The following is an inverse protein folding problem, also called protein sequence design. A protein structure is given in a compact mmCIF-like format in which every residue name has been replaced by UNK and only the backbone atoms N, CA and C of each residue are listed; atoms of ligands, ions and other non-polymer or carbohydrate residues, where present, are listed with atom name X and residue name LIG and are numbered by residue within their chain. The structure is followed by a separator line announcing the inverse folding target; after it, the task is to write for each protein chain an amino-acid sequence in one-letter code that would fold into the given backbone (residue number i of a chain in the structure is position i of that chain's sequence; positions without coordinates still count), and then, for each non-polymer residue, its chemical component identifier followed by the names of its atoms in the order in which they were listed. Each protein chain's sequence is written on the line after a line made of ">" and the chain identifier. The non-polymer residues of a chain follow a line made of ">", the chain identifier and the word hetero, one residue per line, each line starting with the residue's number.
data_IF_177757790172
#
_entry.id   IF_177757790172
#
_cell.length_a   1.000
_cell.length_b   1.000
_cell.length_c   1.000
_cell.angle_alpha   90.00
_cell.angle_beta   90.00
_cell.angle_gamma   90.00
#
_symmetry.space_group_name_H-M   'P 1'
#
loop_
_entity.id
_entity.type
_entity.pdbx_description
1 polymer ?
#
# COMPACT_ATOMS: atom_id res chain seq x y z
N UNK A 1 -5.93 -13.55 -7.83
CA UNK A 1 -7.50 -12.99 -7.12
C UNK A 1 -7.79 -14.65 -6.86
N UNK A 2 -8.73 -15.70 -7.71
CA UNK A 2 -8.89 -16.69 -7.77
C UNK A 2 -8.78 -17.55 -6.83
N UNK A 3 -7.26 -17.81 -6.90
CA UNK A 3 -6.81 -18.43 -5.67
C UNK A 3 -6.91 -18.41 -4.54
N UNK A 4 -6.69 -16.93 -4.03
CA UNK A 4 -7.40 -16.54 -2.55
C UNK A 4 -8.63 -16.42 -2.45
N UNK A 5 -9.91 -16.52 -3.48
CA UNK A 5 -11.17 -16.68 -2.88
C UNK A 5 -11.51 -18.24 -2.81
N UNK A 6 -11.12 -18.99 -3.70
CA UNK A 6 -10.73 -20.38 -3.26
C UNK A 6 -10.41 -20.67 -2.15
N UNK A 7 -9.28 -20.15 -1.58
CA UNK A 7 -8.99 -21.04 -0.05
C UNK A 7 -9.46 -20.68 0.93
N UNK A 8 -10.17 -19.01 0.63
CA UNK A 8 -11.20 -18.61 1.87
C UNK A 8 -12.45 -19.51 1.65
N UNK A 9 -12.95 -19.75 0.63
CA UNK A 9 -14.39 -21.10 0.52
C UNK A 9 -13.42 -22.50 1.17
N UNK A 10 -12.44 -22.88 0.88
CA UNK A 10 -12.20 -24.23 1.59
C UNK A 10 -11.66 -23.92 3.05
N UNK A 11 -10.93 -23.00 3.71
CA UNK A 11 -10.81 -22.38 5.09
C UNK A 11 -11.90 -22.48 5.54
N UNK A 12 -13.43 -21.76 5.00
CA UNK A 12 -14.73 -21.83 5.50
C UNK A 12 -15.29 -23.14 5.89
N UNK A 13 -15.01 -24.04 5.01
CA UNK A 13 -15.55 -25.46 4.86
C UNK A 13 -14.81 -25.92 5.66
N UNK A 14 -13.70 -26.01 5.89
CA UNK A 14 -12.98 -26.80 6.76
C UNK A 14 -12.78 -26.56 8.32
N UNK A 15 -13.48 -25.26 8.39
CA UNK A 15 -13.70 -25.06 9.86
C UNK A 15 -12.04 -23.86 10.60
N UNK A 16 -11.88 -23.78 11.61
CA UNK A 16 -11.35 -23.37 12.57
C UNK A 16 -9.73 -24.17 12.52
N UNK A 17 -8.32 -23.96 12.33
CA UNK A 17 -7.60 -24.58 12.49
C UNK A 17 -7.24 -25.28 13.76
N UNK A 18 -7.35 -27.03 13.50
CA UNK A 18 -7.14 -27.75 14.61
C UNK A 18 -5.98 -28.02 14.63
N UNK A 19 -5.75 -28.26 16.34
CA UNK A 19 -4.28 -28.39 16.56
C UNK A 19 -3.83 -29.98 16.05
N UNK A 20 -3.13 -30.17 15.00
CA UNK A 20 -2.66 -31.38 14.62
C UNK A 20 -1.31 -31.74 14.97
N UNK A 21 -1.37 -32.81 15.71
CA UNK A 21 0.17 -32.89 16.28
C UNK A 21 1.56 -33.09 15.10
N UNK A 22 2.52 -32.67 15.15
CA UNK A 22 3.80 -32.40 14.46
C UNK A 22 4.21 -33.70 13.11
N UNK A 23 3.21 -34.65 13.01
CA UNK A 23 3.27 -35.49 12.10
C UNK A 23 2.08 -35.32 11.08
N UNK A 24 1.29 -34.31 10.72
CA UNK A 24 0.79 -33.72 9.41
C UNK A 24 1.38 -33.55 7.80
N UNK A 25 3.18 -33.73 8.00
CA UNK A 25 3.90 -33.27 6.90
C UNK A 25 3.51 -34.61 5.27
N UNK A 26 2.83 -35.52 5.13
CA UNK A 26 2.91 -36.62 4.58
C UNK A 26 3.22 -36.36 2.83
N UNK A 27 2.65 -35.36 2.54
CA UNK A 27 2.36 -34.70 1.23
C UNK A 27 3.44 -34.17 0.81
N UNK A 28 3.88 -32.98 1.38
CA UNK A 28 4.90 -32.35 1.49
C UNK A 28 6.31 -32.83 0.72
N UNK A 29 6.92 -33.57 1.51
CA UNK A 29 7.81 -34.28 1.01
C UNK A 29 7.89 -34.65 -0.45
N UNK A 30 7.16 -35.32 -1.01
CA UNK A 30 6.86 -35.79 -2.36
C UNK A 30 7.11 -34.85 -3.54
N UNK A 31 6.15 -33.76 -3.17
CA UNK A 31 5.73 -32.52 -3.97
C UNK A 31 7.44 -31.56 -3.73
N UNK A 32 8.35 -31.08 -2.81
CA UNK A 32 9.10 -30.99 -3.10
C UNK A 32 10.85 -31.21 -4.29
N UNK A 33 10.45 -32.57 -4.05
CA UNK A 33 10.93 -32.99 -4.74
C UNK A 33 10.71 -32.68 -6.49
N UNK A 34 9.58 -32.60 -7.16
CA UNK A 34 8.89 -32.60 -8.26
C UNK A 34 9.09 -30.48 -8.05
N UNK A 35 9.09 -29.70 -7.33
CA UNK A 35 9.09 -28.66 -7.09
C UNK A 35 10.16 -28.01 -7.99
N UNK A 36 11.45 -28.56 -7.52
CA UNK A 36 12.87 -28.74 -8.25
C UNK A 36 12.71 -28.54 -9.72
N UNK A 37 12.37 -29.49 -10.54
CA UNK A 37 12.29 -29.80 -11.98
C UNK A 37 11.44 -29.27 -12.36
N UNK A 38 9.93 -28.77 -11.91
CA UNK A 38 8.77 -28.38 -12.36
C UNK A 38 8.00 -27.41 -11.58
N UNK A 39 8.56 -26.04 -11.25
CA UNK A 39 8.43 -25.38 -10.01
C UNK A 39 6.82 -24.62 -10.07
N UNK A 40 6.11 -24.37 -11.66
CA UNK A 40 4.88 -23.93 -11.81
C UNK A 40 3.84 -25.10 -11.73
N UNK A 41 4.41 -26.20 -12.62
CA UNK A 41 3.31 -27.32 -12.28
C UNK A 41 3.33 -27.86 -11.08
N UNK A 42 4.10 -28.02 -10.22
CA UNK A 42 3.71 -28.41 -8.95
C UNK A 42 2.69 -27.68 -8.11
N UNK A 43 2.62 -26.24 -8.21
CA UNK A 43 1.47 -25.41 -7.72
C UNK A 43 0.58 -26.17 -7.73
N UNK A 44 -0.33 -26.61 -9.15
CA UNK A 44 -1.50 -27.09 -8.89
C UNK A 44 -1.86 -28.33 -8.22
N UNK A 45 -0.51 -29.22 -7.86
CA UNK A 45 -0.44 -30.58 -7.23
C UNK A 45 -0.51 -30.27 -5.79
N UNK A 46 0.53 -28.99 -5.32
CA UNK A 46 0.27 -28.41 -3.86
C UNK A 46 -1.18 -28.10 -3.22
N UNK A 47 -1.46 -27.30 -4.17
CA UNK A 47 -3.14 -26.84 -4.21
C UNK A 47 -4.38 -28.07 -3.75
N UNK A 48 -4.48 -28.89 -4.60
CA UNK A 48 -5.13 -30.29 -4.45
C UNK A 48 -4.83 -30.71 -2.88
N UNK A 49 -3.72 -31.00 -2.64
CA UNK A 49 -3.09 -31.22 -1.15
C UNK A 49 -3.83 -30.22 -0.50
N UNK A 50 -3.63 -28.94 -0.81
CA UNK A 50 -4.24 -27.70 0.23
C UNK A 50 -5.69 -28.13 0.51
N UNK A 51 -6.31 -28.41 -0.36
CA UNK A 51 -8.26 -28.47 -0.51
C UNK A 51 -8.70 -29.24 0.70
N UNK A 52 -7.58 -30.70 0.71
CA UNK A 52 -7.86 -31.52 2.12
C UNK A 52 -7.14 -31.10 3.09
N UNK A 53 -6.30 -30.08 3.71
CA UNK A 53 -5.77 -29.62 4.69
C UNK A 53 -5.21 -28.26 4.55
N UNK A 54 -6.25 -27.13 4.34
CA UNK A 54 -5.78 -25.68 4.03
C UNK A 54 -4.85 -25.23 4.92
N UNK A 55 -4.77 -25.72 5.76
CA UNK A 55 -4.00 -25.00 7.04
C UNK A 55 -2.34 -25.99 7.32
N UNK A 56 -2.24 -26.61 6.11
CA UNK A 56 -1.41 -27.31 6.74
C UNK A 56 0.27 -26.71 6.17
N UNK A 57 1.06 -26.46 7.21
CA UNK A 57 2.22 -25.73 7.41
C UNK A 57 3.19 -26.04 6.46
N UNK A 58 3.44 -27.25 6.12
CA UNK A 58 4.49 -27.53 5.54
C UNK A 58 4.29 -27.66 3.58
N UNK A 59 2.83 -27.74 3.38
CA UNK A 59 2.37 -27.33 2.18
C UNK A 59 2.25 -26.14 1.74
N UNK A 60 1.87 -24.90 2.89
CA UNK A 60 1.60 -23.57 2.82
C UNK A 60 3.26 -22.90 3.00
N UNK A 61 4.39 -23.55 3.67
CA UNK A 61 5.23 -23.05 3.63
C UNK A 61 6.15 -23.80 1.93
N UNK A 62 5.55 -24.71 1.16
CA UNK A 62 6.08 -25.68 0.09
C UNK A 62 5.79 -24.28 -1.32
N UNK A 63 4.41 -24.10 -0.86
CA UNK A 63 3.83 -23.28 -2.00
C UNK A 63 4.17 -21.98 -2.10
N UNK A 64 5.00 -21.16 -0.65
CA UNK A 64 5.15 -19.78 -0.80
C UNK A 64 6.80 -20.03 -1.39
N UNK A 65 8.15 -21.42 -1.34
CA UNK A 65 9.04 -20.91 -1.56
C UNK A 65 8.87 -21.69 -3.41
N UNK A 66 7.94 -22.33 -3.91
CA UNK A 66 7.76 -22.14 -5.05
C UNK A 66 6.90 -21.02 -5.72
N UNK A 67 6.39 -20.23 -5.47
CA UNK A 67 5.52 -19.25 -5.73
C UNK A 67 6.81 -18.00 -5.88
N UNK A 68 7.56 -17.99 -4.61
CA UNK A 68 8.67 -17.02 -4.79
C UNK A 68 9.66 -17.24 -5.66
N UNK A 69 9.92 -18.26 -6.20
CA UNK A 69 10.74 -19.08 -7.15
C UNK A 69 10.54 -18.58 -8.65
N UNK A 70 9.14 -18.65 -8.95
CA UNK A 70 8.30 -17.77 -10.29
C UNK A 70 7.60 -16.79 -10.11
N UNK A 71 8.11 -15.90 -9.29
CA UNK A 71 7.39 -14.18 -9.12
C UNK A 71 6.24 -14.23 -8.75
N UNK A 72 5.22 -15.16 -8.28
CA UNK A 72 4.38 -15.57 -7.85
C UNK A 72 4.04 -14.71 -6.48
N UNK A 73 4.33 -13.13 -6.38
CA UNK A 73 4.37 -12.51 -4.73
C UNK A 73 3.32 -12.87 -4.11
N UNK A 74 2.33 -12.61 -4.82
CA UNK A 74 0.98 -12.71 -3.70
C UNK A 74 0.43 -13.94 -2.93
N UNK A 75 0.87 -14.77 -4.06
CA UNK A 75 0.69 -16.02 -3.55
C UNK A 75 1.38 -16.81 -2.67
N UNK A 76 2.84 -16.76 -2.61
CA UNK A 76 3.82 -16.62 -1.89
C UNK A 76 3.35 -16.22 -0.12
N UNK A 77 2.90 -14.97 -0.52
CA UNK A 77 2.79 -13.83 1.03
C UNK A 77 1.47 -14.57 1.56
N UNK A 78 0.15 -14.75 0.73
CA UNK A 78 -0.78 -15.28 1.26
C UNK A 78 -0.88 -17.04 1.80
N UNK A 79 0.18 -17.94 1.50
CA UNK A 79 0.67 -18.84 1.55
C UNK A 79 0.97 -18.69 3.08
N UNK A 80 1.88 -17.97 3.48
CA UNK A 80 2.81 -17.65 5.03
C UNK A 80 1.53 -17.01 5.98
N UNK A 81 0.79 -16.04 4.97
CA UNK A 81 -0.23 -15.51 6.30
C UNK A 81 -0.93 -16.93 5.95
N UNK A 82 -1.43 -17.13 5.49
CA UNK A 82 -2.31 -18.59 6.21
C UNK A 82 -1.78 -19.42 7.17
N UNK A 83 -0.59 -19.44 7.41
CA UNK A 83 -0.04 -20.19 8.63
C UNK A 83 0.24 -19.48 9.53
N UNK A 84 0.37 -18.13 9.85
CA UNK A 84 0.25 -17.03 10.33
C UNK A 84 -1.38 -16.96 11.09
N UNK A 85 -2.40 -17.00 10.46
CA UNK A 85 -3.45 -17.32 11.12
C UNK A 85 -3.68 -18.68 12.10
N UNK A 86 -3.01 -19.84 11.67
CA UNK A 86 -3.46 -21.15 11.84
C UNK A 86 -2.13 -21.75 13.01
N UNK A 87 -1.30 -21.03 12.67
CA UNK A 87 -0.10 -21.65 14.11
C UNK A 87 0.88 -20.20 14.68
N UNK A 88 0.02 -19.39 15.14
CA UNK A 88 0.87 -17.82 15.51
C UNK A 88 2.14 -18.74 16.18
N UNK A 89 1.73 -19.60 16.84
CA UNK A 89 3.41 -20.16 17.62
C UNK A 89 4.66 -20.87 16.61
N UNK A 90 4.24 -20.91 15.36
CA UNK A 90 4.89 -21.00 14.47
C UNK A 90 6.21 -19.70 14.47
N UNK A 91 7.13 -19.57 15.50
CA UNK A 91 7.98 -18.23 15.47
C UNK A 91 9.09 -18.36 13.77
N UNK A 92 9.39 -19.32 13.81
CA UNK A 92 10.40 -19.68 12.49
C UNK A 92 9.72 -18.96 10.94
N UNK A 93 8.64 -19.49 10.84
CA UNK A 93 7.57 -19.01 9.89
C UNK A 93 7.36 -17.87 9.71
N UNK A 94 6.91 -17.23 10.90
CA UNK A 94 6.83 -15.95 11.11
C UNK A 94 7.58 -15.06 10.59
N UNK A 95 8.96 -15.38 11.14
CA UNK A 95 10.22 -14.44 10.33
C UNK A 95 10.53 -14.73 9.15
N UNK A 96 10.30 -15.92 8.35
CA UNK A 96 10.21 -15.95 6.76
C UNK A 96 9.16 -15.03 6.25
N UNK A 97 7.85 -14.75 6.44
CA UNK A 97 6.98 -14.13 6.51
C UNK A 97 7.54 -12.55 6.11
N UNK A 98 7.81 -11.88 7.96
CA UNK A 98 8.64 -10.43 8.29
C UNK A 98 9.52 -10.50 6.90
N UNK A 99 10.78 -11.64 6.81
CA UNK A 99 11.43 -10.74 6.16
C UNK A 99 11.14 -10.82 5.04
N UNK A 100 10.24 -11.50 4.32
CA UNK A 100 9.05 -11.34 2.80
C UNK A 100 8.79 -10.26 2.84
N UNK A 101 8.03 -9.34 4.00
CA UNK A 101 7.42 -7.90 3.90
C UNK A 101 9.05 -7.03 4.18
N UNK A 102 9.61 -7.46 4.14
CA UNK A 102 11.08 -6.44 4.50
C UNK A 102 11.63 -6.02 3.28
N UNK A 103 11.73 -6.90 2.49
CA UNK A 103 12.53 -7.19 1.35
C UNK A 103 11.66 -6.79 0.02
N UNK A 104 10.40 -6.59 0.63
CA UNK A 104 9.57 -5.58 -0.75
C UNK A 104 8.35 -4.33 0.44
N UNK A 105 9.79 -3.34 0.80
CA UNK A 105 9.46 -2.43 1.61
C UNK A 105 7.99 -2.35 2.19
N UNK A 106 7.26 -3.27 3.01
CA UNK A 106 5.92 -3.32 2.94
C UNK A 106 6.83 -2.94 4.93
N UNK A 107 6.98 -2.24 5.23
CA UNK A 107 6.71 -2.26 6.51
C UNK A 107 5.97 -1.86 7.56
N UNK A 108 4.48 -1.76 7.56
CA UNK A 108 3.59 -2.05 8.47
C UNK A 108 3.61 -3.29 8.34
N UNK A 109 3.15 -4.02 7.60
CA UNK A 109 3.21 -5.57 7.35
C UNK A 109 4.13 -6.38 8.11
N UNK A 110 5.50 -5.74 7.99
CA UNK A 110 6.24 -6.27 8.30
C UNK A 110 6.46 -6.33 10.04
N UNK A 111 6.21 -4.96 10.98
CA UNK A 111 5.98 -4.77 11.95
C UNK A 111 5.05 -5.55 12.92
N UNK A 112 3.81 -5.77 11.97
CA UNK A 112 2.63 -6.76 12.23
C UNK A 112 2.84 -7.86 12.80
N UNK A 113 3.52 -8.39 11.86
CA UNK A 113 4.48 -10.07 11.61
C UNK A 113 5.45 -10.07 12.95
N UNK A 114 6.43 -9.38 13.16
CA UNK A 114 7.43 -9.61 14.27
C UNK A 114 6.14 -9.14 15.61
N UNK A 115 4.90 -8.06 15.69
CA UNK A 115 4.61 -8.00 16.76
C UNK A 115 3.73 -9.50 17.03
N UNK A 116 3.12 -10.27 16.46
CA UNK A 116 2.77 -11.25 16.60
C UNK A 116 4.19 -12.84 17.29
N UNK A 117 5.13 -12.48 16.56
CA UNK A 117 6.10 -13.24 16.93
C UNK A 117 6.88 -12.79 18.38
N UNK A 118 7.05 -11.52 19.06
CA UNK A 118 7.06 -11.00 20.24
C UNK A 118 5.93 -11.64 21.02
N UNK A 119 4.47 -11.37 20.63
CA UNK A 119 3.70 -12.23 21.33
C UNK A 119 3.51 -13.30 21.71
N UNK A 120 4.04 -14.48 20.98
CA UNK A 120 4.04 -15.72 20.82
C UNK A 120 5.69 -16.11 21.81
N UNK A 121 6.44 -15.32 21.54
CA UNK A 121 8.08 -15.52 22.34
C UNK A 121 8.58 -13.89 22.61
N UNK A 122 8.77 -13.58 23.74
CA UNK A 122 8.89 -12.60 24.16
C UNK A 122 10.32 -12.52 24.30
N UNK A 123 11.12 -12.98 24.48
CA UNK A 123 12.78 -13.60 24.25
C UNK A 123 13.18 -13.24 23.46
N UNK A 124 12.69 -13.39 22.25
CA UNK A 124 12.99 -13.41 20.76
C UNK A 124 13.53 -12.04 20.30
N UNK A 125 15.08 -11.53 20.13
CA UNK A 125 15.18 -10.27 20.35
C UNK A 125 15.66 -9.59 19.06
N UNK A 126 15.58 -10.61 18.17
CA UNK A 126 15.93 -10.06 16.53
C UNK A 126 14.04 -9.73 16.15
N UNK A 127 12.71 -10.77 16.54
CA UNK A 127 11.38 -10.30 16.33
C UNK A 127 11.55 -8.57 17.24
N UNK A 128 11.79 -8.84 18.07
CA UNK A 128 11.71 -7.20 19.40
C UNK A 128 12.69 -5.94 18.85
N UNK A 129 13.63 -6.58 17.64
CA UNK A 129 14.29 -5.71 16.93
C UNK A 129 13.53 -5.25 15.92
N UNK A 130 12.90 -6.07 15.37
CA UNK A 130 12.60 -5.75 14.19
C UNK A 130 10.89 -5.01 14.07
N UNK A 131 10.00 -5.77 14.79
CA UNK A 131 9.01 -4.21 15.41
C UNK A 131 9.33 -3.06 15.78
N UNK A 132 10.73 -2.86 16.86
CA UNK A 132 10.62 -1.35 16.25
C UNK A 132 11.40 -0.62 14.99
N UNK A 133 12.31 -1.15 14.35
CA UNK A 133 12.88 -0.95 13.23
C UNK A 133 11.76 -0.75 12.52
N UNK A 134 11.06 -1.61 11.98
CA UNK A 134 9.50 -1.55 10.98
C UNK A 134 8.68 -0.68 11.46
N UNK A 135 8.33 -0.48 12.75
CA UNK A 135 7.27 0.64 13.18
C UNK A 135 7.65 1.56 13.09
N UNK A 136 8.97 2.21 12.90
CA UNK A 136 9.58 3.85 13.02
C UNK A 136 9.86 3.79 11.05
N UNK A 137 10.18 2.55 10.62
CA UNK A 137 9.66 3.18 8.77
C UNK A 137 8.43 2.94 8.28
N UNK A 138 7.33 2.29 9.03
CA UNK A 138 5.97 2.60 9.01
C UNK A 138 6.00 3.93 9.28
N UNK A 139 6.19 4.66 10.09
CA UNK A 139 5.88 6.32 10.99
C UNK A 139 6.47 6.70 10.09
N UNK A 140 7.61 7.17 9.65
CA UNK A 140 8.19 7.42 8.75
C UNK A 140 7.82 7.69 6.90
N UNK A 141 7.07 6.77 7.23
CA UNK A 141 6.73 6.24 5.20
C UNK A 141 4.98 7.41 5.48
N UNK A 142 4.34 7.16 6.65
CA UNK A 142 3.14 7.96 6.60
C UNK A 142 3.03 9.56 6.73
N UNK A 143 4.76 9.83 7.45
CA UNK A 143 4.74 10.78 7.52
C UNK A 143 4.91 11.83 6.49
N UNK A 144 5.61 11.38 5.42
CA UNK A 144 6.06 11.77 4.31
C UNK A 144 4.97 12.05 3.76
N UNK A 145 4.26 10.56 3.62
CA UNK A 145 2.68 10.95 2.50
C UNK A 145 2.29 11.92 3.34
N UNK A 146 1.84 11.99 4.74
CA UNK A 146 1.34 13.16 5.27
C UNK A 146 1.90 14.72 4.81
N UNK A 147 2.73 14.60 4.92
CA UNK A 147 3.72 16.19 4.76
C UNK A 147 3.44 16.35 2.87
N UNK A 148 3.36 15.35 2.21
CA UNK A 148 3.10 15.45 0.84
C UNK A 148 1.05 15.99 0.98
N UNK A 149 0.44 15.22 1.53
CA UNK A 149 -1.04 15.55 1.18
C UNK A 149 -1.40 16.72 1.93
N UNK A 150 -0.57 17.23 2.86
CA UNK A 150 -0.67 19.04 3.32
C UNK A 150 0.20 19.76 2.91
N UNK A 151 1.12 19.49 2.09
CA UNK A 151 1.34 20.48 1.23
C UNK A 151 0.72 20.80 0.15
N UNK A 152 -0.20 19.82 -0.78
CA UNK A 152 -1.10 19.82 -1.21
C UNK A 152 -2.05 20.42 -1.25
N UNK A 153 -2.42 20.08 -0.33
CA UNK A 153 -3.73 20.72 0.48
C UNK A 153 -3.71 22.29 0.74
N UNK A 154 -2.48 22.93 1.71
CA UNK A 154 -1.92 24.46 2.03
C UNK A 154 -2.07 24.77 0.58
N UNK A 155 -1.66 24.30 -0.80
CA UNK A 155 -1.32 24.94 -2.20
C UNK A 155 -2.86 24.79 -2.54
N UNK A 156 -3.82 23.86 -2.21
CA UNK A 156 -5.37 24.61 -2.75
C UNK A 156 -5.97 25.38 -1.45
N UNK A 157 -5.76 25.03 -0.98
CA UNK A 157 -6.08 25.82 0.19
C UNK A 157 -5.64 27.54 -0.29
N UNK A 158 -4.25 27.76 -0.25
CA UNK A 158 -3.53 28.59 -0.80
C UNK A 158 -4.15 29.38 -2.21
N UNK A 159 -4.40 28.42 -3.20
CA UNK A 159 -4.85 28.60 -4.81
C UNK A 159 -6.66 29.15 -4.60
N UNK A 160 -6.93 28.59 -3.63
CA UNK A 160 -8.74 29.00 -2.99
C UNK A 160 -8.68 30.65 -2.66
N UNK A 161 -7.75 30.58 -1.68
CA UNK A 161 -8.14 31.81 -1.22
C UNK A 161 -7.15 32.94 -1.90
N UNK A 162 -6.55 32.74 -2.77
CA UNK A 162 -5.86 33.68 -3.55
C UNK A 162 -6.84 33.93 -4.82
N UNK A 163 -7.97 32.67 -5.17
CA UNK A 163 -8.88 33.12 -5.89
C UNK A 163 -10.37 33.85 -4.98
N UNK A 164 -10.64 33.52 -3.88
CA UNK A 164 -11.54 34.25 -3.85
C UNK A 164 -10.81 35.91 -3.02
N UNK A 165 -9.61 36.48 -3.02
CA UNK A 165 -9.38 37.45 -2.69
C UNK A 165 -9.05 38.16 -4.08
N UNK A 166 -9.01 37.39 -4.95
CA UNK A 166 -9.48 37.85 -6.43
C UNK A 166 -10.82 38.25 -6.47
N UNK A 167 -11.78 37.33 -6.44
CA UNK A 167 -13.28 37.59 -6.69
C UNK A 167 -13.62 38.97 -5.45
N UNK A 168 -13.11 39.11 -4.51
CA UNK A 168 -13.69 40.17 -3.75
C UNK A 168 -13.23 41.24 -3.71
N UNK A 169 -12.42 41.73 -5.16
CA UNK A 169 -12.11 43.05 -5.61
C UNK A 169 -13.30 44.17 -5.72
N UNK A 170 -13.49 44.80 -5.25
CA UNK A 170 -14.81 45.84 -5.04
C UNK A 170 -14.73 46.83 -7.21
N UNK A 171 -15.83 46.94 -7.70
CA UNK A 171 -15.92 47.32 -8.82
C UNK A 171 -14.83 48.77 -8.50
N UNK A 172 -14.34 49.75 -7.91
CA UNK A 172 -13.88 50.04 -8.01
C UNK A 172 -12.29 50.27 -8.33
N UNK A 173 -12.23 49.09 -7.19
CA UNK A 173 -10.51 48.93 -7.55
C UNK A 173 -10.11 47.72 -8.31
N UNK A 174 -10.79 47.12 -9.54
CA UNK A 174 -10.93 46.28 -10.80
C UNK A 174 -10.93 47.40 -11.56
N UNK A 175 -11.49 48.82 -11.60
CA UNK A 175 -11.18 50.15 -12.36
C UNK A 175 -10.09 50.35 -12.44
N UNK A 176 -9.69 50.71 -11.34
CA UNK A 176 -7.88 51.15 -10.98
C UNK A 176 -7.16 50.59 -10.87
N UNK A 177 -6.98 49.09 -11.29
CA UNK A 177 -6.29 47.71 -12.00
C UNK A 177 -6.37 47.78 -13.19
N UNK A 178 -7.36 47.82 -14.08
CA UNK A 178 -7.28 47.72 -15.14
C UNK A 178 -6.92 48.72 -16.07
N UNK A 179 -6.95 50.14 -15.42
CA UNK A 179 -5.93 51.20 -15.69
C UNK A 179 -4.51 51.23 -15.45
N UNK A 180 -3.94 50.51 -14.81
CA UNK A 180 -2.97 50.53 -15.08
C UNK A 180 -2.43 49.66 -15.73
N UNK A 181 -2.76 48.20 -15.83
CA UNK A 181 -2.53 47.54 -16.32
C UNK A 181 -2.71 47.75 -18.19
N UNK A 182 -3.87 48.73 -18.67
CA UNK A 182 -3.89 49.22 -19.42
C UNK A 182 -2.71 49.86 -20.03
N UNK A 183 -2.26 50.76 -19.19
CA UNK A 183 -1.06 52.07 -19.61
C UNK A 183 0.39 50.53 -19.64
N UNK A 184 0.51 49.82 -18.89
CA UNK A 184 1.34 48.84 -18.56
C UNK A 184 1.43 47.97 -20.73
N UNK A 185 0.03 47.81 -21.10
CA UNK A 185 -0.28 47.11 -22.14
C UNK A 185 0.16 48.21 -23.33
N UNK A 186 -0.09 49.23 -23.12
CA UNK A 186 0.52 50.59 -24.36
C UNK A 186 1.70 50.75 -24.18
N UNK A 187 2.98 50.53 -23.45
CA UNK A 187 4.51 50.43 -22.80
C UNK A 187 4.75 49.24 -24.09
N UNK A 188 4.05 48.12 -23.66
CA UNK A 188 4.63 46.84 -24.76
C UNK A 188 3.61 46.08 -25.08
N UNK A 189 2.76 46.12 -26.15
CA UNK A 189 1.62 45.61 -27.06
C UNK A 189 1.99 44.01 -26.81
N UNK A 190 3.30 44.08 -26.65
CA UNK A 190 3.70 42.14 -27.41
C UNK A 190 4.15 41.52 -25.84
N UNK A 191 3.79 42.40 -24.51
CA UNK A 191 3.89 41.38 -22.98
C UNK A 191 2.02 40.42 -22.96
N UNK A 192 1.88 39.52 -23.66
CA UNK A 192 1.25 38.53 -22.86
C UNK A 192 1.03 37.92 -22.33
N UNK A 193 1.88 38.60 -20.89
CA UNK A 193 1.41 38.52 -19.92
C UNK A 193 0.77 39.72 -18.88
N UNK A 194 0.64 40.53 -19.51
CA UNK A 194 -0.46 42.07 -19.07
C UNK A 194 -1.54 41.60 -19.90
N UNK A 195 -1.41 41.40 -21.30
CA UNK A 195 -2.62 40.81 -22.31
C UNK A 195 -3.65 40.16 -21.42
N UNK A 196 -2.68 38.98 -20.76
CA UNK A 196 -3.41 37.80 -20.04
C UNK A 196 -4.27 38.57 -18.79
N UNK A 197 -3.94 38.87 -17.98
CA UNK A 197 -4.09 40.16 -16.53
C UNK A 197 -5.30 40.93 -16.92
N UNK A 198 -5.18 41.30 -17.70
CA UNK A 198 -6.31 42.72 -18.65
C UNK A 198 -7.01 41.75 -18.87
N UNK A 199 -7.29 40.50 -19.80
CA UNK A 199 -8.27 39.83 -19.87
C UNK A 199 -9.57 39.43 -18.89
N UNK A 200 -8.73 38.90 -18.41
CA UNK A 200 -9.50 38.40 -16.68
C UNK A 200 -9.79 39.79 -16.18
N UNK A 201 -9.14 40.59 -15.92
CA UNK A 201 -9.63 42.08 -15.05
C UNK A 201 -11.20 42.23 -16.02
N UNK A 202 -11.28 42.53 -17.09
CA UNK A 202 -12.67 42.47 -18.41
C UNK A 202 -13.60 41.68 -17.84
N UNK A 203 -13.25 40.37 -17.85
CA UNK A 203 -14.38 39.08 -17.52
C UNK A 203 -14.82 39.14 -16.07
N UNK A 204 -14.21 39.36 -15.08
CA UNK A 204 -14.15 40.22 -13.99
C UNK A 204 -15.74 40.99 -13.53
N UNK A 205 -15.29 42.32 -14.65
CA UNK A 205 -16.05 43.53 -14.54
C UNK A 205 -17.19 43.59 -15.46
N UNK A 206 -17.48 42.69 -16.36
CA UNK A 206 -18.53 42.14 -17.42
C UNK A 206 -19.11 41.06 -15.77
N UNK A 207 -19.14 40.81 -15.33
CA UNK A 207 -19.64 39.56 -13.97
C UNK A 207 -19.98 40.59 -13.58
N UNK A 208 -20.15 42.03 -12.80
CA UNK A 208 -20.04 42.91 -11.72
C UNK A 208 -21.57 43.98 -12.93
N UNK A 209 -21.61 43.76 -14.13
CA UNK A 209 -22.74 44.43 -14.92
C UNK A 209 -23.86 43.68 -14.83
N UNK A 210 -23.63 42.22 -14.71
CA UNK A 210 -24.81 41.13 -14.83
C UNK A 210 -25.99 41.06 -13.06
N UNK A 211 -25.48 42.02 -12.47
CA UNK A 211 -26.22 41.99 -11.05
C UNK A 211 -26.42 43.47 -10.67
#
# INVERSE_FOLDING_TARGET
>A
DGRKKLRAAEMKIAGPPKKKGLFGGGGAGKLKGKARKDPVGVIDDIEKELEKDPYNASLNELLHDVAFSVNMLDTAAFALETIRRATPDNTKLLHKLAQFYENRDMPEEAAGVYKDIVKADPTDTDAVKGEKDMTARASMARSQDSSGALVKKDDEEALALEKASRSAMTQDQLEEKRDQLVLQYNEDVNNFDVAKKLSVIYEQMEKYRLF
#
